data_IF_868778184071
#
_entry.id   IF_868778184071
#
_cell.length_a   1.000
_cell.length_b   1.000
_cell.length_c   1.000
_cell.angle_alpha   90.00
_cell.angle_beta   90.00
_cell.angle_gamma   90.00
#
_symmetry.space_group_name_H-M   'P 1'
#
loop_
_entity.id
_entity.type
_entity.pdbx_description
1 polymer ?
#
# COMPACT_ATOMS: atom_id res chain seq x y z
N UNK A 1 -40.55 -2.03 -41.63
CA UNK A 1 -39.19 -3.43 -41.00
C UNK A 1 -37.95 -2.85 -40.80
N UNK A 2 -37.20 -1.95 -41.51
CA UNK A 2 -35.70 -1.53 -41.55
C UNK A 2 -35.48 -0.76 -40.63
N UNK A 3 -36.94 0.41 -39.59
CA UNK A 3 -36.36 1.31 -38.89
C UNK A 3 -36.13 0.67 -37.91
N UNK A 4 -37.00 -0.60 -37.45
CA UNK A 4 -36.93 -1.34 -36.30
C UNK A 4 -35.77 -2.10 -35.88
N UNK A 5 -34.46 -2.60 -37.19
CA UNK A 5 -33.41 -3.23 -37.12
C UNK A 5 -32.38 -2.04 -36.16
N UNK A 6 -32.66 -0.80 -36.62
CA UNK A 6 -32.05 -0.11 -36.18
C UNK A 6 -31.59 0.56 -34.52
N UNK A 7 -32.67 0.09 -34.06
CA UNK A 7 -32.41 0.07 -32.20
C UNK A 7 -31.87 -0.82 -31.59
N UNK A 8 -32.04 -1.90 -32.26
CA UNK A 8 -31.10 -3.09 -31.37
C UNK A 8 -30.26 -2.70 -31.68
N UNK A 9 -29.44 -2.36 -32.15
CA UNK A 9 -27.75 -1.87 -31.98
C UNK A 9 -27.30 -1.26 -30.91
N UNK A 10 -28.03 -0.09 -29.97
CA UNK A 10 -27.41 0.71 -29.32
C UNK A 10 -27.21 -0.30 -27.62
N UNK A 11 -27.74 -1.20 -27.60
CA UNK A 11 -27.53 -2.16 -26.35
C UNK A 11 -25.91 -2.69 -26.14
N UNK A 12 -25.46 -2.70 -26.97
CA UNK A 12 -24.13 -3.41 -26.56
C UNK A 12 -22.61 -2.69 -26.94
N UNK A 13 -22.46 -3.05 -25.46
CA UNK A 13 -20.82 -2.66 -24.72
C UNK A 13 -20.94 -0.85 -23.56
N UNK A 14 -21.51 -1.38 -23.14
CA UNK A 14 -21.07 -0.65 -21.83
C UNK A 14 -20.74 -1.67 -20.64
N UNK A 15 -19.34 -2.58 -21.15
CA UNK A 15 -18.82 -3.83 -20.25
C UNK A 15 -17.90 -2.93 -19.82
N UNK A 16 -17.93 -1.56 -19.01
CA UNK A 16 -16.75 -1.09 -18.33
C UNK A 16 -16.25 -2.18 -17.49
N UNK A 17 -14.99 -2.31 -17.81
CA UNK A 17 -14.44 -3.53 -16.76
C UNK A 17 -13.81 -2.30 -15.95
N UNK A 18 -14.55 -2.52 -15.12
CA UNK A 18 -13.35 -1.64 -13.76
C UNK A 18 -12.41 -1.57 -13.82
N UNK A 19 -11.24 -0.78 -13.95
CA UNK A 19 -9.90 -1.33 -13.81
C UNK A 19 -9.63 -1.35 -12.39
N UNK A 20 -8.73 -3.04 -12.38
CA UNK A 20 -8.57 -3.05 -11.28
C UNK A 20 -7.40 -2.50 -10.39
N UNK A 21 -7.55 -2.24 -9.24
CA UNK A 21 -6.05 -2.19 -8.25
C UNK A 21 -5.25 -2.96 -7.84
N UNK A 22 -4.22 -3.05 -8.49
CA UNK A 22 -3.25 -4.05 -8.01
C UNK A 22 -2.26 -3.54 -6.88
N UNK A 23 -2.02 -4.79 -6.10
CA UNK A 23 -1.68 -4.09 -4.97
C UNK A 23 0.08 -5.48 -4.46
N UNK A 24 0.90 -4.35 -3.69
CA UNK A 24 2.50 -5.26 -4.08
C UNK A 24 3.12 -4.75 -2.74
N UNK A 25 3.99 -5.80 -2.54
CA UNK A 25 4.62 -5.64 -0.86
C UNK A 25 5.85 -4.97 -0.97
N UNK A 26 5.93 -4.12 -0.37
CA UNK A 26 7.17 -3.28 0.15
C UNK A 26 8.15 -3.24 1.41
N UNK A 27 8.67 -2.64 1.51
CA UNK A 27 9.79 -3.46 2.71
C UNK A 27 8.83 -2.13 3.99
N UNK A 28 8.21 -1.17 3.15
CA UNK A 28 8.92 -0.12 4.31
C UNK A 28 6.37 -0.36 4.68
N UNK A 29 5.87 -0.79 3.07
CA UNK A 29 4.50 -0.48 3.10
C UNK A 29 3.53 -1.87 2.01
N UNK A 30 2.98 -0.76 1.35
CA UNK A 30 2.57 -0.93 -0.04
C UNK A 30 2.44 -0.48 -1.31
N UNK A 31 3.00 -0.95 -2.42
CA UNK A 31 2.71 -0.40 -4.48
C UNK A 31 1.21 -0.78 -4.46
N UNK A 32 0.77 0.60 -5.45
CA UNK A 32 -0.77 0.09 -5.45
C UNK A 32 -0.78 0.59 -7.18
N UNK A 33 -0.84 -0.30 -8.28
CA UNK A 33 -0.96 0.11 -9.15
C UNK A 33 -2.03 0.01 -9.89
N UNK A 34 -2.60 0.92 -11.03
CA UNK A 34 -4.19 0.76 -12.07
C UNK A 34 -3.86 1.08 -13.22
N UNK A 35 -3.99 0.14 -13.95
CA UNK A 35 -3.52 0.02 -15.15
C UNK A 35 -1.96 0.56 -15.07
N UNK A 36 -1.69 1.68 -15.83
CA UNK A 36 0.00 1.84 -16.31
C UNK A 36 0.41 2.86 -15.15
N UNK A 37 -0.30 3.43 -13.96
CA UNK A 37 -0.44 4.39 -13.09
C UNK A 37 0.15 3.76 -12.07
N UNK A 38 1.04 4.57 -11.07
CA UNK A 38 1.15 3.96 -9.85
C UNK A 38 -0.23 5.23 -8.80
N UNK A 39 -0.71 4.19 -7.95
CA UNK A 39 -1.62 4.95 -7.03
C UNK A 39 -0.78 5.23 -5.60
N UNK A 40 -0.96 6.97 -4.98
CA UNK A 40 -0.11 6.92 -3.84
C UNK A 40 -1.50 6.43 -2.85
N UNK A 41 -1.77 6.06 -1.89
CA UNK A 41 -2.68 5.94 -0.72
C UNK A 41 -3.63 6.93 -0.54
N UNK A 42 -3.29 7.98 -1.44
CA UNK A 42 -4.47 9.14 -1.03
C UNK A 42 -5.17 9.10 -2.39
N UNK A 43 -5.02 8.72 -3.80
CA UNK A 43 -5.18 8.02 -4.86
C UNK A 43 -5.85 7.34 -4.63
N UNK A 44 -5.81 5.93 -4.17
CA UNK A 44 -6.41 4.81 -3.76
C UNK A 44 -7.61 5.27 -3.18
N UNK A 45 -7.72 5.54 -1.89
CA UNK A 45 -8.65 6.59 -1.26
C UNK A 45 -9.74 7.06 -2.27
N UNK A 46 -9.70 7.86 -2.84
CA UNK A 46 -10.06 8.55 -3.77
C UNK A 46 -10.96 7.28 -4.78
N UNK A 47 -10.35 6.61 -5.37
CA UNK A 47 -11.02 5.52 -6.19
C UNK A 47 -11.86 4.57 -5.22
N UNK A 48 -11.34 4.29 -4.47
CA UNK A 48 -12.02 3.81 -3.37
C UNK A 48 -13.44 4.09 -3.04
N UNK A 49 -14.05 5.61 -3.38
CA UNK A 49 -15.10 6.18 -3.26
C UNK A 49 -15.92 5.48 -3.74
N UNK A 50 -16.41 4.85 -4.64
CA UNK A 50 -16.73 4.20 -5.71
C UNK A 50 -17.55 3.16 -4.64
N UNK A 51 -17.01 2.78 -3.49
CA UNK A 51 -17.31 1.79 -2.95
C UNK A 51 -17.32 1.74 -1.89
N UNK A 52 -18.59 2.12 -0.91
CA UNK A 52 -18.69 2.72 0.87
C UNK A 52 -17.71 1.88 1.38
N UNK A 53 -18.10 0.39 1.08
CA UNK A 53 -17.52 -0.52 2.23
C UNK A 53 -15.72 -0.85 2.12
N UNK A 54 -15.12 -0.87 0.79
CA UNK A 54 -13.67 -0.62 0.53
C UNK A 54 -13.07 0.76 1.21
N UNK A 55 -13.45 1.76 0.84
CA UNK A 55 -13.36 3.06 1.20
C UNK A 55 -13.33 3.50 2.82
N UNK A 56 -13.95 2.73 3.65
CA UNK A 56 -13.94 2.89 5.20
C UNK A 56 -12.97 2.01 5.43
N UNK A 57 -12.87 0.96 4.65
CA UNK A 57 -11.61 -0.30 5.21
C UNK A 57 -10.40 0.32 4.53
N UNK A 58 -10.48 0.80 3.90
CA UNK A 58 -9.00 1.44 3.19
C UNK A 58 -8.88 2.59 4.16
N UNK A 59 -9.61 3.63 4.41
CA UNK A 59 -9.61 5.03 5.58
C UNK A 59 -8.56 4.24 7.10
N UNK A 60 -8.86 3.51 7.01
CA UNK A 60 -8.25 2.96 8.52
C UNK A 60 -6.99 2.39 8.10
N UNK A 61 -7.08 1.42 7.58
CA UNK A 61 -5.82 1.15 6.55
C UNK A 61 -4.63 2.36 6.60
N UNK A 62 -4.86 3.92 6.25
CA UNK A 62 -4.01 4.69 6.13
C UNK A 62 -4.01 5.33 7.38
N UNK A 63 -4.94 5.19 8.41
CA UNK A 63 -4.25 5.72 9.40
C UNK A 63 -3.44 5.13 10.30
N UNK A 64 -2.95 4.18 9.69
CA UNK A 64 -1.92 3.05 10.45
C UNK A 64 -0.69 3.01 9.32
N UNK A 65 -0.79 3.15 8.18
CA UNK A 65 0.29 3.36 7.50
C UNK A 65 0.97 5.19 7.88
N UNK A 66 0.20 6.20 8.24
CA UNK A 66 0.70 7.48 8.62
C UNK A 66 1.24 7.18 10.41
N UNK A 67 0.29 6.21 10.94
CA UNK A 67 0.77 6.12 12.29
C UNK A 67 2.39 5.19 12.52
N UNK A 68 2.42 3.87 11.48
CA UNK A 68 3.66 3.42 10.78
C UNK A 68 4.90 4.30 10.81
N UNK A 69 4.52 5.35 9.88
CA UNK A 69 5.19 6.52 9.06
C UNK A 69 5.91 7.18 10.10
N UNK A 70 5.19 7.94 11.11
CA UNK A 70 5.74 8.69 12.23
C UNK A 70 5.82 8.12 13.15
N UNK A 71 6.48 6.60 13.60
CA UNK A 71 6.71 5.96 14.34
C UNK A 71 7.82 5.65 13.95
N UNK A 72 8.30 5.11 12.76
CA UNK A 72 9.62 4.52 12.03
C UNK A 72 10.23 5.60 11.75
N UNK A 73 9.82 6.75 11.20
CA UNK A 73 10.52 8.02 11.55
C UNK A 73 11.68 8.87 12.66
N UNK A 74 10.40 8.65 13.88
CA UNK A 74 10.90 9.04 15.07
C UNK A 74 12.05 8.23 15.65
N UNK A 75 11.67 6.57 15.34
CA UNK A 75 12.47 5.63 15.54
C UNK A 75 13.91 5.61 14.90
N UNK A 76 13.77 6.04 13.68
CA UNK A 76 14.72 6.00 13.29
C UNK A 76 15.77 7.28 13.37
N UNK A 77 15.27 8.24 13.44
CA UNK A 77 16.15 9.65 14.37
C UNK A 77 16.70 9.27 15.74
N UNK A 78 16.15 8.42 16.28
CA UNK A 78 16.66 7.92 17.59
C UNK A 78 17.34 7.34 17.70
N UNK A 79 17.57 6.63 16.76
CA UNK A 79 18.88 5.37 16.67
C UNK A 79 19.86 6.01 15.73
N UNK A 80 19.44 6.44 14.54
CA UNK A 80 20.72 7.88 13.87
C UNK A 80 21.53 8.74 14.65
N UNK A 81 20.61 9.40 16.02
CA UNK A 81 21.52 10.32 16.48
C UNK A 81 22.46 9.89 17.52
N UNK A 82 22.73 8.34 18.08
CA UNK A 82 23.51 7.90 18.91
C UNK A 82 24.59 6.98 17.84
N UNK A 83 23.73 6.99 17.03
CA UNK A 83 25.20 6.30 15.81
C UNK A 83 26.16 7.55 15.28
N UNK A 84 25.78 8.96 14.33
CA UNK A 84 26.35 9.72 14.45
C UNK A 84 27.14 10.33 15.63
N UNK A 85 26.51 10.21 16.53
CA UNK A 85 27.61 10.74 17.82
C UNK A 85 28.92 9.67 18.16
N UNK A 86 28.35 8.13 17.79
CA UNK A 86 29.71 7.46 18.14
C UNK A 86 30.28 7.92 16.61
N UNK A 87 30.37 8.34 15.47
CA UNK A 87 30.72 8.21 14.58
C UNK A 87 31.60 9.51 14.67
N UNK A 88 31.32 10.68 15.17
CA UNK A 88 31.37 12.13 15.84
C UNK A 88 32.51 11.87 16.48
N UNK A 89 32.77 10.82 17.58
CA UNK A 89 33.89 10.84 18.37
C UNK A 89 32.97 11.14 19.96
N UNK A 90 31.71 11.30 20.12
CA UNK A 90 31.11 12.01 21.07
C UNK A 90 30.60 10.67 22.23
N UNK A 91 30.41 11.20 23.04
CA UNK A 91 29.85 9.99 23.80
C UNK A 91 28.41 9.10 23.55
N UNK A 92 27.71 8.50 22.78
CA UNK A 92 26.77 7.87 22.52
C UNK A 92 25.15 7.54 23.60
N UNK A 93 24.35 7.81 23.61
CA UNK A 93 23.14 7.57 24.46
C UNK A 93 22.38 6.47 23.91
N UNK A 94 23.25 5.45 23.97
CA UNK A 94 22.03 3.71 23.46
C UNK A 94 20.50 3.58 24.11
N UNK A 95 20.65 4.28 25.22
CA UNK A 95 19.55 4.56 25.60
C UNK A 95 18.21 4.94 24.75
N UNK A 96 18.63 6.03 23.75
CA UNK A 96 17.91 6.75 22.69
C UNK A 96 17.55 5.63 21.82
N UNK A 97 19.53 5.12 21.04
CA UNK A 97 18.82 4.01 20.08
C UNK A 97 17.65 3.08 20.20
N UNK A 98 17.98 2.46 21.61
CA UNK A 98 17.58 1.13 22.55
C UNK A 98 15.62 1.64 22.09
N UNK A 99 14.87 3.00 22.39
CA UNK A 99 14.03 3.26 22.63
C UNK A 99 13.74 3.70 21.27
N UNK A 100 14.00 3.64 20.41
CA UNK A 100 14.12 3.94 18.90
C UNK A 100 13.93 2.67 17.91
N UNK A 101 14.61 1.61 18.66
CA UNK A 101 14.41 0.38 17.97
C UNK A 101 12.89 -0.22 18.52
N UNK A 102 12.25 -0.10 19.56
CA UNK A 102 11.16 -0.33 20.16
C UNK A 102 10.41 0.87 19.22
N UNK A 103 10.56 1.70 18.76
CA UNK A 103 9.29 2.75 17.67
C UNK A 103 9.58 1.93 16.58
N UNK A 104 10.47 1.93 15.97
CA UNK A 104 10.38 1.15 14.74
C UNK A 104 9.85 -0.49 14.59
N UNK A 105 9.96 -1.03 15.80
CA UNK A 105 9.43 -2.70 15.85
C UNK A 105 7.69 -2.08 15.39
N UNK A 106 7.26 -1.29 16.60
CA UNK A 106 6.07 -0.90 16.56
C UNK A 106 5.40 -0.58 14.99
N UNK A 107 6.46 0.55 14.58
CA UNK A 107 6.06 0.95 13.07
C UNK A 107 5.71 -0.52 11.98
N UNK A 108 6.80 -1.41 12.08
CA UNK A 108 6.16 -2.73 11.46
C UNK A 108 5.33 -3.21 11.45
N UNK A 109 4.51 -3.39 13.24
CA UNK A 109 3.80 -4.12 13.11
C UNK A 109 2.63 -3.59 12.84
N UNK A 110 2.12 -2.07 12.94
CA UNK A 110 1.24 -0.79 12.33
C UNK A 110 1.37 -1.09 10.58
N UNK A 111 2.32 -1.22 10.23
CA UNK A 111 2.12 -1.58 8.54
C UNK A 111 2.14 -3.05 8.26
N UNK A 112 2.17 -4.04 8.80
CA UNK A 112 1.79 -5.35 8.97
C UNK A 112 0.03 -5.39 8.78
N UNK A 113 -0.54 -4.91 9.72
CA UNK A 113 -1.72 -4.44 9.70
C UNK A 113 -2.65 -3.17 8.39
N UNK A 114 -1.99 -2.38 7.74
CA UNK A 114 -2.21 -1.46 7.19
C UNK A 114 -2.10 -2.40 5.92
N UNK A 115 -1.06 -3.57 5.67
CA UNK A 115 -1.36 -4.44 4.46
C UNK A 115 -2.02 -5.07 4.25
N UNK A 116 -2.86 -5.75 5.66
CA UNK A 116 -3.85 -6.33 5.59
C UNK A 116 -5.28 -5.45 5.40
N UNK A 117 -5.72 -4.38 5.99
CA UNK A 117 -6.31 -3.53 5.99
C UNK A 117 -6.62 -2.98 4.08
N UNK A 118 -5.39 -2.65 3.31
CA UNK A 118 -5.62 -2.35 1.78
C UNK A 118 -5.89 -3.11 1.28
N UNK A 119 -5.12 -4.61 1.72
CA UNK A 119 -5.30 -5.68 0.64
C UNK A 119 -6.78 -6.40 0.72
N UNK A 120 -8.35 -6.31 2.41
CA UNK A 120 -8.95 -6.27 2.11
C UNK A 120 -9.99 -5.34 1.07
N UNK A 121 -9.69 -4.18 1.42
CA UNK A 121 -10.11 -3.01 1.00
C UNK A 121 -10.47 -3.27 -0.78
N UNK A 122 -9.12 -3.31 -1.33
CA UNK A 122 -8.71 -3.87 -2.55
C UNK A 122 -9.96 -4.72 -3.42
N UNK A 123 -9.79 -5.92 -2.50
CA UNK A 123 -10.82 -7.17 -2.70
C UNK A 123 -12.03 -6.93 -2.86
N UNK A 124 -12.44 -6.29 -1.66
CA UNK A 124 -14.01 -5.61 -2.11
C UNK A 124 -14.24 -4.66 -3.21
N UNK A 125 -13.40 -4.23 -3.71
CA UNK A 125 -13.37 -2.99 -4.37
C UNK A 125 -13.09 -3.49 -6.42
N UNK A 126 -12.19 -4.69 -6.31
CA UNK A 126 -11.96 -5.32 -7.53
C UNK A 126 -13.68 -6.83 -7.82
N UNK A 127 -13.88 -6.91 -6.55
CA UNK A 127 -14.82 -7.89 -6.67
C UNK A 127 -14.74 -9.01 -6.79
N UNK A 128 -13.36 -9.37 -6.67
CA UNK A 128 -12.57 -10.80 -7.10
C UNK A 128 -12.00 -10.82 -5.79
N UNK A 129 -11.94 -12.16 -5.35
CA UNK A 129 -10.53 -13.07 -4.37
C UNK A 129 -9.79 -12.63 -5.57
N UNK A 130 -8.45 -11.69 -4.79
CA UNK A 130 -7.24 -11.31 -5.41
C UNK A 130 -6.51 -12.34 -5.18
N UNK A 131 -6.73 -12.70 -6.56
CA UNK A 131 -5.34 -14.23 -6.86
C UNK A 131 -4.06 -13.78 -6.32
N UNK A 132 -3.25 -14.53 -5.35
CA UNK A 132 -2.02 -13.95 -4.49
C UNK A 132 -1.17 -14.46 -5.84
N UNK A 133 -0.88 -13.43 -6.87
CA UNK A 133 0.28 -14.13 -7.95
C UNK A 133 1.69 -13.55 -7.82
N UNK A 134 2.37 -14.06 -7.29
CA UNK A 134 3.77 -13.94 -7.29
C UNK A 134 4.21 -13.67 -7.88
N UNK A 135 5.19 -12.44 -8.22
CA UNK A 135 6.28 -12.02 -10.08
C UNK A 135 7.03 -11.38 -8.91
N UNK A 136 8.35 -12.45 -9.84
CA UNK A 136 9.49 -12.08 -9.56
C UNK A 136 9.60 -10.57 -10.29
N UNK A 137 10.09 -9.59 -9.68
CA UNK A 137 10.57 -8.17 -10.76
C UNK A 137 12.05 -7.74 -10.61
N UNK A 138 12.82 -8.19 -11.61
CA UNK A 138 14.26 -7.57 -11.03
C UNK A 138 13.91 -6.33 -11.23
N UNK A 139 14.75 -5.33 -10.48
CA UNK A 139 15.34 -3.98 -10.49
C UNK A 139 16.11 -3.79 -10.07
N UNK A 140 17.52 -3.55 -10.76
CA UNK A 140 18.82 -3.65 -10.43
C UNK A 140 19.37 -4.72 -10.10
N UNK A 141 20.57 -4.68 -9.23
CA UNK A 141 21.37 -5.61 -9.22
C UNK A 141 20.68 -6.76 -7.44
N UNK A 142 19.47 -6.31 -7.40
CA UNK A 142 18.65 -6.80 -6.58
C UNK A 142 17.39 -8.36 -6.74
N UNK A 143 17.40 -9.58 -6.81
CA UNK A 143 15.79 -10.18 -6.45
C UNK A 143 15.38 -9.90 -5.31
N UNK A 144 13.86 -9.15 -5.83
CA UNK A 144 13.29 -9.20 -4.52
C UNK A 144 11.82 -9.70 -5.37
N UNK A 145 11.52 -10.89 -3.88
CA UNK A 145 10.39 -11.55 -4.47
C UNK A 145 9.76 -10.53 -3.56
N UNK A 146 8.21 -10.07 -5.14
CA UNK A 146 7.56 -9.40 -4.22
C UNK A 146 6.32 -10.21 -4.99
N UNK A 147 5.69 -10.63 -3.04
CA UNK A 147 4.53 -11.29 -3.20
C UNK A 147 3.66 -10.07 -3.66
N UNK A 148 2.50 -10.26 -4.70
CA UNK A 148 1.23 -9.91 -5.27
C UNK A 148 0.30 -10.44 -4.43
N UNK A 149 -0.28 -9.54 -3.43
CA UNK A 149 -1.73 -10.08 -2.98
C UNK A 149 -2.68 -9.67 -3.48
#
# INVERSE_FOLDING_TARGET
MLISLLLISISNAYSQTRTEIKMYKTFGGARFEMDTLVLSPKQVLQVLKAEPLAYEKFKRAKANYNAAGILGFAGGVLIGLPIGTAIGGGNPEWGLAAAGGVLVLGSFSLTAVFRSHAFDAIELYNGKTARIKPQVQFYGTGVRIVMRF
#
